data_IF_626787708444
#
_entry.id   IF_626787708444
#
_cell.length_a   1.000
_cell.length_b   1.000
_cell.length_c   1.000
_cell.angle_alpha   90.00
_cell.angle_beta   90.00
_cell.angle_gamma   90.00
#
_symmetry.space_group_name_H-M   'P 1'
#
loop_
_entity.id
_entity.type
_entity.pdbx_description
1 polymer ?
#
# COMPACT_ATOMS: atom_id res chain seq x y z
N UNK A 1 -23.67 12.51 -14.79
CA UNK A 1 -22.85 13.89 -14.08
C UNK A 1 -21.78 13.06 -13.08
N UNK A 2 -20.57 13.59 -13.07
CA UNK A 2 -19.06 13.20 -12.34
C UNK A 2 -19.13 14.18 -10.96
N UNK A 3 -18.97 13.81 -10.02
CA UNK A 3 -18.90 14.93 -8.90
C UNK A 3 -18.16 16.08 -9.13
N UNK A 4 -17.25 16.09 -10.01
CA UNK A 4 -16.62 17.51 -9.97
C UNK A 4 -17.65 18.38 -10.97
N UNK A 5 -18.61 17.90 -11.75
CA UNK A 5 -20.15 18.42 -12.51
C UNK A 5 -20.69 19.15 -11.51
N UNK A 6 -20.96 18.35 -10.71
CA UNK A 6 -21.87 18.22 -9.76
C UNK A 6 -21.57 19.59 -9.00
N UNK A 7 -20.36 19.56 -8.60
CA UNK A 7 -20.25 20.49 -7.26
C UNK A 7 -20.15 21.40 -8.30
N UNK A 8 -19.53 22.00 -9.25
CA UNK A 8 -19.52 23.04 -10.46
C UNK A 8 -21.05 23.61 -10.59
N UNK A 9 -21.80 22.77 -10.71
CA UNK A 9 -23.68 22.86 -10.84
C UNK A 9 -24.21 23.45 -9.70
N UNK A 10 -23.55 22.89 -8.49
CA UNK A 10 -24.02 23.07 -7.03
C UNK A 10 -23.14 24.91 -6.31
N UNK A 11 -22.17 24.75 -6.93
CA UNK A 11 -21.71 26.15 -6.42
C UNK A 11 -21.38 27.17 -7.70
N UNK A 12 -21.85 26.98 -8.74
CA UNK A 12 -21.90 28.18 -9.92
C UNK A 12 -21.09 28.01 -10.44
N UNK A 13 -19.84 26.93 -10.60
CA UNK A 13 -18.48 27.62 -10.93
C UNK A 13 -18.13 27.22 -12.49
N UNK A 14 -17.83 28.30 -13.08
CA UNK A 14 -17.49 27.92 -14.57
C UNK A 14 -16.11 27.22 -14.54
N UNK A 15 -15.14 27.43 -13.76
CA UNK A 15 -13.93 26.68 -13.58
C UNK A 15 -13.75 25.36 -13.55
N UNK A 16 -13.06 24.42 -14.08
CA UNK A 16 -12.42 23.07 -13.67
C UNK A 16 -11.83 23.48 -12.66
N UNK A 17 -12.23 22.37 -11.19
CA UNK A 17 -11.23 21.85 -10.01
C UNK A 17 -10.04 22.33 -10.71
N UNK A 18 -9.23 22.38 -9.37
CA UNK A 18 -7.81 21.73 -9.60
C UNK A 18 -7.40 21.25 -8.19
N UNK A 19 -6.68 20.14 -8.42
CA UNK A 19 -5.99 18.86 -7.41
C UNK A 19 -4.49 18.64 -7.30
N UNK A 20 -4.47 18.06 -6.20
CA UNK A 20 -3.15 17.59 -5.53
C UNK A 20 -3.08 15.94 -5.34
N UNK A 21 -2.47 14.55 -6.27
CA UNK A 21 -2.53 13.57 -6.22
C UNK A 21 -1.64 13.23 -4.90
N UNK A 22 -1.56 12.79 -3.63
CA UNK A 22 -0.65 12.28 -2.91
C UNK A 22 -0.22 10.95 -2.35
N UNK A 23 0.88 10.52 -3.48
CA UNK A 23 1.00 9.18 -3.24
C UNK A 23 0.83 8.95 -4.82
N UNK A 24 1.10 9.44 -5.40
CA UNK A 24 0.25 9.50 -6.86
C UNK A 24 1.10 8.35 -7.68
N UNK A 25 1.97 7.87 -7.15
CA UNK A 25 2.34 6.72 -7.61
C UNK A 25 3.33 6.22 -8.93
N UNK A 26 2.40 5.78 -10.09
CA UNK A 26 2.93 5.70 -11.48
C UNK A 26 2.58 7.08 -12.44
N UNK A 27 1.56 8.13 -11.17
CA UNK A 27 0.93 9.32 -12.30
C UNK A 27 0.15 8.59 -13.26
N UNK A 28 -0.70 8.38 -12.90
CA UNK A 28 -1.99 7.84 -14.70
C UNK A 28 -2.96 8.17 -14.05
N UNK A 29 -3.19 8.72 -13.06
CA UNK A 29 -4.49 8.99 -12.87
C UNK A 29 -4.45 10.55 -12.94
N UNK A 30 -3.25 11.37 -12.69
CA UNK A 30 -2.41 12.45 -12.79
C UNK A 30 -2.50 13.28 -14.16
N UNK A 31 -1.84 12.31 -14.59
CA UNK A 31 -1.98 12.32 -16.22
C UNK A 31 -3.25 12.45 -17.25
N UNK A 32 -4.05 11.55 -16.49
CA UNK A 32 -5.63 11.23 -17.43
C UNK A 32 -6.56 13.17 -16.95
N UNK A 33 -6.23 13.51 -15.62
CA UNK A 33 -7.81 14.30 -15.74
C UNK A 33 -6.85 15.39 -16.02
N UNK A 34 -5.28 15.58 -16.22
CA UNK A 34 -4.67 16.96 -16.96
C UNK A 34 -4.79 16.89 -18.54
N UNK A 35 -4.99 15.81 -18.83
CA UNK A 35 -5.58 15.36 -20.62
C UNK A 35 -6.92 15.84 -20.58
N UNK A 36 -7.99 15.59 -19.33
CA UNK A 36 -9.30 16.29 -19.36
C UNK A 36 -9.15 17.82 -19.37
N UNK A 37 -7.54 18.28 -18.86
CA UNK A 37 -8.04 20.18 -18.66
C UNK A 37 -8.02 20.47 -17.24
N UNK A 38 -7.76 19.64 -16.43
CA UNK A 38 -7.71 19.54 -14.95
C UNK A 38 -6.49 20.27 -14.23
N UNK A 39 -6.49 21.28 -14.03
CA UNK A 39 -4.90 21.94 -13.13
C UNK A 39 -4.35 20.98 -12.35
N UNK A 40 -3.57 20.18 -12.27
CA UNK A 40 -3.05 19.69 -10.74
C UNK A 40 -1.72 18.92 -11.15
N UNK A 41 -1.23 18.80 -9.92
CA UNK A 41 0.13 17.94 -9.79
C UNK A 41 -0.21 16.81 -8.87
N UNK A 42 0.80 15.28 -9.52
CA UNK A 42 0.70 14.23 -8.42
C UNK A 42 1.91 14.05 -7.85
N UNK A 43 2.40 14.47 -6.52
CA UNK A 43 3.65 13.79 -5.53
C UNK A 43 3.61 12.71 -5.05
N UNK A 44 5.05 11.74 -5.56
CA UNK A 44 5.20 10.68 -4.78
C UNK A 44 6.79 10.84 -4.20
N UNK A 45 6.84 10.31 -3.00
CA UNK A 45 8.29 9.89 -2.45
C UNK A 45 9.08 9.93 -3.57
N UNK A 46 8.75 9.02 -4.84
CA UNK A 46 9.66 7.86 -6.17
C UNK A 46 9.15 8.54 -7.33
N UNK A 47 10.32 8.74 -8.17
CA UNK A 47 9.84 9.17 -9.45
C UNK A 47 9.91 7.65 -9.93
N UNK A 48 9.10 7.36 -10.94
CA UNK A 48 8.60 5.75 -11.78
C UNK A 48 9.13 6.22 -13.20
N UNK A 49 9.83 5.30 -13.92
CA UNK A 49 9.90 5.85 -15.10
C UNK A 49 9.17 5.86 -16.18
N UNK A 50 7.55 5.54 -16.36
CA UNK A 50 6.88 6.06 -16.57
C UNK A 50 6.58 7.32 -16.59
N UNK A 51 6.64 7.85 -15.39
CA UNK A 51 6.43 9.48 -15.68
C UNK A 51 7.62 10.25 -16.71
N UNK A 52 8.48 9.54 -17.20
CA UNK A 52 9.00 9.71 -18.75
C UNK A 52 8.74 9.66 -19.64
N UNK A 53 7.49 9.08 -19.90
CA UNK A 53 6.15 8.90 -20.78
C UNK A 53 5.35 9.58 -21.42
N UNK A 54 5.23 10.88 -20.01
CA UNK A 54 3.69 11.66 -19.76
C UNK A 54 4.29 12.74 -20.81
N UNK A 55 3.19 13.52 -21.18
CA UNK A 55 3.74 14.86 -21.91
C UNK A 55 3.61 15.64 -20.77
N UNK A 56 3.91 17.11 -21.75
CA UNK A 56 4.10 17.94 -20.74
C UNK A 56 2.78 18.70 -19.94
N UNK A 57 1.49 17.85 -20.06
CA UNK A 57 0.54 18.76 -19.52
C UNK A 57 0.83 18.35 -17.71
N UNK A 58 1.68 17.11 -17.71
CA UNK A 58 0.93 16.02 -16.71
C UNK A 58 2.73 16.53 -15.65
N UNK A 59 2.02 17.05 -14.73
CA UNK A 59 2.68 17.68 -13.98
C UNK A 59 3.14 16.77 -12.51
N UNK A 60 4.22 16.16 -12.15
CA UNK A 60 5.09 15.19 -11.19
C UNK A 60 5.69 15.80 -10.66
N UNK A 61 6.16 15.41 -9.49
CA UNK A 61 7.11 16.12 -8.26
C UNK A 61 7.62 14.55 -7.37
N UNK A 62 8.62 14.51 -7.73
CA UNK A 62 9.40 13.62 -6.56
C UNK A 62 9.94 14.45 -5.36
N UNK A 63 9.06 13.64 -4.08
CA UNK A 63 9.05 14.54 -3.00
C UNK A 63 8.31 13.62 -1.85
N UNK A 64 9.06 13.50 -0.48
CA UNK A 64 8.35 13.14 0.44
C UNK A 64 7.61 14.10 0.61
N UNK A 65 6.41 13.21 1.32
CA UNK A 65 4.99 13.81 1.79
C UNK A 65 5.22 13.66 3.49
N UNK A 66 5.79 14.67 4.02
CA UNK A 66 5.86 14.86 6.10
C UNK A 66 4.74 15.32 6.42
N UNK A 67 3.80 15.31 7.03
CA UNK A 67 2.96 15.63 7.91
C UNK A 67 3.26 17.16 8.65
N UNK A 68 3.28 18.17 8.22
CA UNK A 68 3.68 19.18 8.96
C UNK A 68 3.13 20.65 8.36
N UNK A 69 3.68 21.52 9.07
CA UNK A 69 2.84 22.75 9.01
C UNK A 69 3.43 22.98 7.08
N UNK A 70 4.59 22.44 6.60
CA UNK A 70 5.27 22.79 5.80
C UNK A 70 5.06 22.63 4.61
N UNK A 71 3.70 21.85 4.49
CA UNK A 71 3.27 20.37 3.38
C UNK A 71 1.82 21.17 3.50
N UNK A 72 1.57 22.14 2.70
CA UNK A 72 0.38 22.75 2.81
C UNK A 72 -0.20 22.92 1.40
N UNK A 73 -1.33 22.63 1.04
CA UNK A 73 -1.78 22.69 -0.88
C UNK A 73 -3.46 23.95 -0.86
N UNK A 74 -3.09 25.01 -0.01
CA UNK A 74 -4.64 26.12 -0.09
C UNK A 74 -4.77 26.58 -1.42
N UNK A 75 -3.98 26.26 -2.29
CA UNK A 75 -4.17 26.78 -3.41
C UNK A 75 -4.96 25.61 -4.51
N UNK A 76 -5.02 24.34 -4.05
CA UNK A 76 -5.45 23.71 -4.75
C UNK A 76 -7.53 23.82 -4.33
N UNK A 77 -8.32 22.98 -5.08
CA UNK A 77 -9.39 22.66 -4.69
C UNK A 77 -9.68 21.16 -4.09
N UNK A 78 -9.07 20.21 -4.54
CA UNK A 78 -9.27 18.62 -4.29
C UNK A 78 -7.59 18.21 -3.88
N UNK A 79 -7.72 17.24 -2.96
CA UNK A 79 -6.46 16.40 -1.91
C UNK A 79 -7.30 14.97 -2.84
N UNK A 80 -6.54 14.67 -2.98
CA UNK A 80 -6.43 12.64 -3.77
C UNK A 80 -5.62 12.13 -3.39
N UNK A 81 -6.59 10.82 -2.57
CA UNK A 81 -5.42 9.73 -2.57
C UNK A 81 -6.14 8.36 -3.12
N UNK A 82 -5.53 8.19 -3.81
CA UNK A 82 -5.67 7.04 -4.67
C UNK A 82 -4.89 5.92 -4.08
N UNK A 83 -4.96 5.17 -3.69
CA UNK A 83 -4.21 3.92 -3.14
C UNK A 83 -2.83 4.52 -2.35
N UNK A 84 -2.95 5.67 -2.03
CA UNK A 84 -2.02 6.34 -0.60
C UNK A 84 -1.15 5.11 0.03
N UNK A 85 -1.13 4.33 0.29
CA UNK A 85 -0.83 3.43 1.48
C UNK A 85 -0.59 4.29 2.77
N UNK A 86 0.52 4.33 2.96
CA UNK A 86 0.77 4.91 4.54
C UNK A 86 -0.08 6.35 4.51
N UNK A 87 -0.40 6.60 3.38
CA UNK A 87 -0.43 8.42 3.35
C UNK A 87 -1.73 8.64 3.86
N UNK A 88 -2.44 7.31 2.98
CA UNK A 88 -4.21 7.58 3.75
C UNK A 88 -4.66 7.93 4.41
N UNK A 89 -4.02 7.68 5.99
CA UNK A 89 -4.98 8.41 7.00
C UNK A 89 -4.30 10.37 6.82
N UNK A 90 -3.33 10.37 6.72
CA UNK A 90 -2.75 12.00 6.44
C UNK A 90 -3.62 12.73 5.38
N UNK A 91 -3.92 12.01 4.65
CA UNK A 91 -4.65 12.89 3.74
C UNK A 91 -5.26 13.93 4.09
N UNK A 92 -6.57 13.04 4.72
CA UNK A 92 -7.55 14.00 5.49
C UNK A 92 -7.15 15.06 6.12
N UNK A 93 -6.13 14.74 6.89
CA UNK A 93 -5.37 16.00 7.73
C UNK A 93 -4.70 17.01 7.10
N UNK A 94 -3.78 16.66 5.94
CA UNK A 94 -3.26 17.68 4.97
C UNK A 94 -4.55 18.68 4.69
N UNK A 95 -5.44 17.97 3.92
CA UNK A 95 -6.91 18.65 3.22
C UNK A 95 -7.34 19.38 4.83
N UNK A 96 -7.72 19.21 5.75
CA UNK A 96 -8.17 19.60 6.31
C UNK A 96 -7.50 21.25 6.98
N UNK A 97 -5.99 20.83 7.21
CA UNK A 97 -5.56 22.18 7.68
C UNK A 97 -5.10 23.40 6.12
N UNK A 98 -4.81 22.41 5.42
CA UNK A 98 -4.81 23.41 4.26
C UNK A 98 -5.68 24.85 3.55
N UNK A 99 -6.98 23.93 4.08
CA UNK A 99 -7.66 24.96 3.57
C UNK A 99 -9.40 24.01 4.07
N UNK A 100 -10.09 25.73 4.92
CA UNK A 100 -11.61 25.08 5.28
C UNK A 100 -12.35 24.58 3.87
N UNK A 101 -12.04 25.22 2.76
CA UNK A 101 -13.28 24.67 1.48
C UNK A 101 -12.87 23.33 0.45
N UNK A 102 -11.40 23.35 1.53
CA UNK A 102 -10.55 21.92 0.33
C UNK A 102 -11.43 20.15 0.42
N UNK A 103 -11.47 19.71 -0.55
CA UNK A 103 -11.89 18.34 -0.60
C UNK A 103 -11.32 17.31 -0.65
N UNK A 104 -11.50 16.11 -0.55
CA UNK A 104 -11.01 15.15 -0.30
C UNK A 104 -11.15 13.59 -1.24
N UNK A 105 -10.81 13.31 -1.79
CA UNK A 105 -10.93 11.49 -2.75
C UNK A 105 -10.23 10.66 -2.04
N UNK A 106 -10.24 9.72 -1.01
CA UNK A 106 -9.73 8.63 -0.83
C UNK A 106 -10.20 7.32 -1.13
N UNK A 107 -9.11 6.75 -2.14
CA UNK A 107 -9.44 4.87 -2.33
C UNK A 107 -8.20 4.41 -1.35
N UNK A 108 -8.91 3.48 -0.30
CA UNK A 108 -8.27 2.77 0.80
C UNK A 108 -7.94 1.71 -0.28
N UNK A 109 -6.66 1.26 -0.18
CA UNK A 109 -5.98 -0.04 -0.23
C UNK A 109 -5.61 -0.89 1.17
N UNK A 110 -4.34 -0.38 1.21
CA UNK A 110 -3.37 -0.32 2.62
C UNK A 110 -3.85 -0.13 3.90
N UNK A 111 -4.22 -0.95 5.38
CA UNK A 111 -4.81 -0.96 5.99
C UNK A 111 -3.47 -0.31 7.27
N UNK A 112 -2.94 1.46 7.21
CA UNK A 112 -2.39 2.09 7.79
C UNK A 112 -2.93 2.96 8.65
N UNK A 113 -2.36 3.22 9.95
CA UNK A 113 -2.91 4.67 10.90
C UNK A 113 -1.78 5.15 10.38
N UNK A 114 -1.49 6.39 11.09
CA UNK A 114 -0.42 7.52 11.68
C UNK A 114 1.00 6.98 11.33
N UNK A 115 1.30 6.09 12.59
CA UNK A 115 2.23 5.34 12.72
C UNK A 115 2.96 3.85 12.53
N UNK A 116 2.06 3.20 11.46
CA UNK A 116 1.85 1.70 11.22
C UNK A 116 0.43 0.98 10.85
N UNK A 117 0.61 -0.37 10.53
CA UNK A 117 -0.34 -0.75 9.95
C UNK A 117 -1.81 -0.67 10.62
N UNK A 118 -3.15 -0.84 10.26
CA UNK A 118 -3.88 -0.43 11.20
C UNK A 118 -4.52 -2.22 12.10
N UNK A 119 -4.23 -1.78 13.09
CA UNK A 119 -5.23 -3.74 13.98
C UNK A 119 -6.71 -3.35 14.01
N UNK A 120 -7.36 -4.73 13.67
CA UNK A 120 -8.81 -4.99 13.74
C UNK A 120 -9.43 -4.83 14.95
N UNK A 121 -10.09 -3.70 15.13
CA UNK A 121 -10.60 -3.09 16.63
C UNK A 121 -12.59 -3.88 16.25
N UNK A 122 -12.71 -3.59 15.52
CA UNK A 122 -14.38 -4.58 15.39
C UNK A 122 -14.20 -5.79 15.33
N UNK A 123 -14.76 -6.52 16.32
CA UNK A 123 -15.58 -8.33 15.90
C UNK A 123 -16.10 -8.44 15.04
N UNK A 124 -16.29 -9.32 14.12
CA UNK A 124 -17.29 -9.78 13.18
C UNK A 124 -17.01 -8.92 12.08
N UNK A 125 -16.23 -7.69 11.93
CA UNK A 125 -15.96 -7.21 10.71
C UNK A 125 -14.51 -7.31 10.06
N UNK A 126 -14.75 -7.76 8.58
CA UNK A 126 -13.24 -8.25 7.74
C UNK A 126 -12.05 -7.40 8.52
N UNK A 127 -11.28 -7.01 8.12
CA UNK A 127 -9.78 -6.13 8.47
C UNK A 127 -10.18 -4.69 7.40
N UNK A 128 -11.01 -4.63 6.35
CA UNK A 128 -11.17 -3.94 5.30
C UNK A 128 -12.40 -3.17 5.86
N UNK A 129 -13.70 -3.52 6.19
CA UNK A 129 -14.20 -2.71 6.46
C UNK A 129 -14.31 -2.41 7.69
N UNK A 130 -13.28 -3.04 8.79
CA UNK A 130 -13.27 -2.30 10.16
C UNK A 130 -12.44 -1.11 9.73
N UNK A 131 -11.43 -1.05 8.68
CA UNK A 131 -10.47 -0.02 8.32
C UNK A 131 -11.59 1.10 7.95
N UNK A 132 -12.30 1.21 6.84
CA UNK A 132 -13.19 1.49 6.43
C UNK A 132 -14.03 2.62 7.57
N UNK A 133 -14.47 2.09 8.16
CA UNK A 133 -15.02 2.71 9.84
C UNK A 133 -14.35 3.32 10.46
N UNK A 134 -12.72 3.18 10.44
CA UNK A 134 -11.77 4.08 11.01
C UNK A 134 -11.74 5.07 9.91
N UNK A 135 -11.38 5.11 8.90
CA UNK A 135 -11.26 6.09 7.90
C UNK A 135 -12.42 7.17 8.19
N UNK A 136 -13.55 6.53 7.90
CA UNK A 136 -15.27 7.69 8.11
C UNK A 136 -15.14 8.12 9.32
N UNK A 137 -14.45 7.50 10.67
CA UNK A 137 -14.39 8.62 11.81
C UNK A 137 -13.29 9.80 11.85
N UNK A 138 -12.31 8.84 10.86
CA UNK A 138 -11.27 10.26 10.82
C UNK A 138 -11.50 11.08 10.36
N UNK A 139 -12.58 11.16 9.17
CA UNK A 139 -12.42 12.17 8.00
C UNK A 139 -13.66 13.05 8.94
N UNK A 140 -14.59 12.32 9.86
CA UNK A 140 -15.22 13.18 10.58
C UNK A 140 -15.09 13.63 11.31
N UNK A 141 -14.09 13.21 12.41
CA UNK A 141 -12.97 13.68 13.26
C UNK A 141 -12.24 15.17 12.75
N UNK A 142 -12.01 15.20 11.35
CA UNK A 142 -11.70 16.16 10.43
C UNK A 142 -11.95 17.45 10.30
N UNK A 143 -13.41 17.16 10.28
CA UNK A 143 -14.78 18.05 10.48
C UNK A 143 -15.16 18.17 9.20
N UNK A 144 -15.09 16.89 8.39
CA UNK A 144 -15.77 16.55 6.65
C UNK A 144 -17.21 16.36 7.05
N UNK A 145 -17.62 16.47 6.12
CA UNK A 145 -18.93 15.92 5.64
C UNK A 145 -18.64 14.88 5.04
N UNK A 146 -18.70 13.55 5.42
CA UNK A 146 -17.87 12.09 4.70
C UNK A 146 -19.02 11.65 4.31
N UNK A 147 -19.07 11.25 2.78
CA UNK A 147 -19.57 10.06 1.90
C UNK A 147 -19.11 9.29 1.77
N UNK A 148 -19.71 7.66 1.13
CA UNK A 148 -18.89 7.16 0.64
C UNK A 148 -19.57 5.98 -0.69
N UNK A 149 -18.86 6.02 -1.48
CA UNK A 149 -19.45 5.09 -2.44
C UNK A 149 -18.33 4.34 -2.85
N UNK A 150 -18.56 2.93 -3.76
CA UNK A 150 -18.37 2.36 -4.40
C UNK A 150 -17.83 1.69 -5.64
N UNK A 151 -16.79 1.59 -6.04
CA UNK A 151 -16.29 2.17 -7.63
C UNK A 151 -17.04 1.06 -8.14
N UNK A 152 -16.68 1.44 -9.06
CA UNK A 152 -17.08 -0.23 -10.78
C UNK A 152 -16.05 -0.39 -10.87
N UNK A 153 -14.71 -0.79 -10.29
CA UNK A 153 -13.80 -1.79 -10.83
C UNK A 153 -13.70 -2.60 -10.29
N UNK A 154 -13.05 -3.98 -10.49
CA UNK A 154 -12.29 -5.46 -10.38
C UNK A 154 -11.79 -5.32 -8.97
N UNK A 155 -11.75 -4.65 -8.12
CA UNK A 155 -11.14 -4.86 -6.67
C UNK A 155 -12.02 -5.18 -5.42
N UNK A 156 -11.36 -5.82 -4.94
CA UNK A 156 -12.22 -6.05 -3.77
C UNK A 156 -11.82 -4.98 -2.97
N UNK A 157 -11.36 -4.15 -2.97
CA UNK A 157 -10.70 -2.56 -2.52
C UNK A 157 -11.17 -1.42 -3.35
N UNK A 158 -12.58 -1.40 -3.64
CA UNK A 158 -13.38 -0.68 -4.16
C UNK A 158 -14.04 0.28 -3.57
N UNK A 159 -14.25 0.73 -2.12
CA UNK A 159 -15.04 1.26 -1.72
C UNK A 159 -14.21 2.73 -1.17
N UNK A 160 -14.42 3.89 -2.45
CA UNK A 160 -14.18 5.19 -1.77
C UNK A 160 -14.43 6.11 -0.84
N UNK A 161 -13.86 6.56 0.18
CA UNK A 161 -14.45 7.86 0.58
C UNK A 161 -14.17 9.32 -0.20
N UNK A 162 -15.53 9.91 -0.55
CA UNK A 162 -15.36 11.71 -0.32
C UNK A 162 -15.92 12.69 0.22
N UNK A 163 -14.97 13.57 0.74
CA UNK A 163 -15.20 14.49 1.47
C UNK A 163 -15.52 16.23 0.70
N UNK A 164 -17.08 16.09 1.45
CA UNK A 164 -17.14 17.93 0.25
C UNK A 164 -17.34 19.07 0.88
N UNK A 165 -17.72 18.96 2.05
CA UNK A 165 -17.40 20.40 2.82
C UNK A 165 -17.14 19.84 4.20
N UNK A 166 -17.34 20.70 5.30
CA UNK A 166 -17.76 21.13 6.68
C UNK A 166 -18.96 21.07 7.42
N UNK A 167 -18.43 20.47 8.19
CA UNK A 167 -19.59 20.07 9.74
C UNK A 167 -19.47 20.88 10.31
N UNK A 168 -19.12 22.03 10.66
CA UNK A 168 -18.81 23.09 11.72
C UNK A 168 -18.62 24.48 10.86
N UNK A 169 -18.91 25.41 11.76
CA UNK A 169 -18.71 26.55 10.87
C UNK A 169 -17.08 27.30 10.74
N UNK A 170 -16.80 28.63 10.17
CA UNK A 170 -15.09 28.21 10.09
C UNK A 170 -14.78 29.29 11.24
N UNK A 171 -15.86 29.65 12.05
CA UNK A 171 -15.33 30.36 13.50
C UNK A 171 -14.67 29.33 14.43
N UNK A 172 -15.03 28.03 14.51
CA UNK A 172 -14.72 27.20 15.03
C UNK A 172 -13.62 26.60 15.13
N UNK A 173 -12.83 26.68 13.67
CA UNK A 173 -11.74 26.16 12.96
C UNK A 173 -10.59 26.11 14.16
N UNK A 174 -10.31 26.93 15.00
CA UNK A 174 -9.41 26.68 16.44
C UNK A 174 -9.42 25.45 17.17
N UNK A 175 -11.20 25.29 17.69
CA UNK A 175 -11.67 24.27 18.12
C UNK A 175 -11.71 22.85 17.78
N UNK A 176 -11.89 22.95 16.32
CA UNK A 176 -11.52 21.50 15.62
C UNK A 176 -10.66 20.87 15.70
N UNK A 177 -9.10 22.19 14.94
CA UNK A 177 -8.10 21.94 14.91
C UNK A 177 -7.21 21.54 16.04
N UNK A 178 -8.20 22.11 17.26
CA UNK A 178 -7.36 21.30 18.76
C UNK A 178 -8.17 19.42 18.83
N UNK A 179 -9.31 19.74 18.09
CA UNK A 179 -9.39 17.40 18.25
C UNK A 179 -8.97 17.00 17.16
N UNK A 180 -8.58 17.53 16.34
CA UNK A 180 -7.48 17.03 15.36
C UNK A 180 -6.26 16.38 15.67
N UNK A 181 -5.86 17.57 16.44
CA UNK A 181 -4.76 16.84 16.69
C UNK A 181 -4.61 16.16 18.38
N UNK A 182 -5.93 15.99 19.16
CA UNK A 182 -5.76 14.94 19.79
C UNK A 182 -6.25 13.58 19.53
N UNK A 183 -6.78 13.55 17.94
CA UNK A 183 -7.33 12.51 17.41
C UNK A 183 -5.62 12.02 16.87
N UNK A 184 -5.25 12.51 16.45
CA UNK A 184 -3.65 12.24 15.72
C UNK A 184 -2.97 11.86 16.74
N UNK A 185 -3.00 12.43 17.78
CA UNK A 185 -1.83 11.86 19.52
C UNK A 185 -2.36 11.24 19.50
N UNK A 186 -4.06 10.12 19.99
CA UNK A 186 -4.11 8.87 20.53
C UNK A 186 -4.09 7.70 20.22
N UNK A 187 -4.13 8.08 18.19
CA UNK A 187 -4.21 7.18 17.28
C UNK A 187 -2.27 6.98 16.54
N UNK A 188 -1.68 7.87 17.14
CA UNK A 188 -0.02 7.76 17.46
C UNK A 188 0.39 6.81 17.97
N UNK A 189 -0.07 7.39 19.72
CA UNK A 189 0.50 6.51 21.05
C UNK A 189 -0.28 4.79 21.10
N UNK A 190 -1.30 4.66 20.65
CA UNK A 190 -1.85 3.51 20.39
C UNK A 190 -0.23 2.16 20.03
N UNK A 191 0.66 2.80 18.70
CA UNK A 191 1.37 1.76 18.39
C UNK A 191 2.98 1.61 18.84
N UNK A 192 3.41 2.51 19.90
CA UNK A 192 4.14 2.66 20.20
C UNK A 192 3.98 1.94 21.66
N UNK A 193 3.02 1.23 22.26
CA UNK A 193 2.83 0.77 23.57
C UNK A 193 3.03 -1.07 23.18
N UNK A 194 2.96 -1.41 21.82
CA UNK A 194 2.77 -2.69 21.29
C UNK A 194 4.39 -3.59 21.31
N UNK A 195 5.14 -2.74 21.50
CA UNK A 195 6.80 -3.36 20.95
C UNK A 195 7.78 -3.38 22.38
N UNK A 196 7.41 -3.27 23.42
CA UNK A 196 8.14 -3.65 24.86
C UNK A 196 7.50 -4.68 25.45
N UNK A 197 7.15 -6.06 24.84
CA UNK A 197 7.58 -7.33 25.51
C UNK A 197 8.61 -8.03 25.32
N UNK A 198 9.97 -7.92 26.13
CA UNK A 198 11.21 -8.74 26.50
C UNK A 198 11.53 -8.07 27.63
N UNK A 199 11.68 -8.54 29.00
CA UNK A 199 12.06 -8.87 29.90
C UNK A 199 12.43 -7.61 31.39
N UNK A 200 11.19 -7.68 31.53
CA UNK A 200 11.00 -7.35 33.52
C UNK A 200 12.25 -8.20 34.04
N UNK A 201 13.25 -7.34 33.98
CA UNK A 201 14.76 -8.21 35.18
C UNK A 201 15.08 -7.00 35.57
N UNK A 202 15.13 -6.38 36.70
CA UNK A 202 15.79 -5.52 37.70
C UNK A 202 17.01 -4.70 37.57
N UNK A 203 16.81 -3.45 37.38
CA UNK A 203 17.49 -2.67 38.33
C UNK A 203 17.90 -1.21 38.03
N UNK A 204 18.03 -0.28 39.21
CA UNK A 204 18.24 1.03 39.28
C UNK A 204 19.27 1.48 37.88
N UNK A 205 19.03 2.71 37.80
CA UNK A 205 19.81 4.23 38.14
C UNK A 205 19.55 4.91 37.27
N UNK A 206 19.29 6.50 38.06
CA UNK A 206 19.62 7.69 37.25
C UNK A 206 18.80 8.27 36.42
N UNK A 207 18.01 9.15 36.41
CA UNK A 207 17.24 10.70 35.97
C UNK A 207 18.16 11.46 35.40
N UNK A 208 19.08 11.70 33.90
CA UNK A 208 19.24 12.80 33.74
C UNK A 208 19.04 12.86 32.05
N UNK A 209 18.18 13.25 31.42
CA UNK A 209 18.76 14.89 30.48
C UNK A 209 17.48 15.09 29.82
N UNK A 210 17.01 16.37 30.19
CA UNK A 210 16.40 17.41 29.66
C UNK A 210 17.04 17.89 28.07
N UNK A 211 17.06 17.43 27.61
CA UNK A 211 17.42 18.35 25.93
C UNK A 211 16.45 18.85 25.01
N UNK A 212 15.64 20.45 25.64
CA UNK A 212 14.92 21.18 25.05
C UNK A 212 15.56 21.39 23.56
N UNK A 213 15.01 20.79 22.46
CA UNK A 213 15.28 21.19 21.07
C UNK A 213 13.95 21.61 20.45
N UNK A 214 13.92 22.85 20.09
CA UNK A 214 13.57 23.36 18.72
C UNK A 214 11.79 23.16 18.74
N UNK A 215 11.18 23.56 18.59
CA UNK A 215 10.02 24.10 17.74
C UNK A 215 9.92 23.35 16.76
N UNK A 216 9.27 21.93 16.80
CA UNK A 216 9.37 20.85 15.63
C UNK A 216 8.17 21.22 14.82
N UNK A 217 7.90 22.07 13.74
CA UNK A 217 6.65 22.02 12.80
C UNK A 217 6.24 20.69 12.27
N UNK A 218 6.52 19.59 13.13
CA UNK A 218 5.98 18.52 12.93
C UNK A 218 4.49 18.25 13.58
N UNK A 219 3.49 17.47 12.93
CA UNK A 219 2.66 17.09 13.15
C UNK A 219 2.83 16.12 14.21
N UNK A 220 3.51 15.27 14.17
CA UNK A 220 3.86 13.40 14.93
C UNK A 220 5.38 13.57 14.67
N UNK A 221 6.14 13.42 16.07
CA UNK A 221 7.93 12.75 16.19
C UNK A 221 8.13 11.44 15.41
N UNK A 222 7.56 10.89 15.62
CA UNK A 222 7.90 9.44 14.65
C UNK A 222 7.34 9.21 13.32
N UNK A 223 6.87 9.70 12.41
CA UNK A 223 6.94 9.82 11.39
C UNK A 223 7.43 9.46 10.10
N UNK A 224 7.91 8.40 9.63
CA UNK A 224 8.81 8.10 8.73
C UNK A 224 7.99 7.87 7.68
N UNK A 225 8.80 8.97 6.55
CA UNK A 225 8.35 8.62 5.17
C UNK A 225 8.82 7.66 4.89
N UNK A 226 7.70 6.80 3.60
CA UNK A 226 8.96 5.39 3.13
C UNK A 226 10.14 5.88 1.98
N UNK A 227 10.67 4.78 2.35
CA UNK A 227 12.49 5.14 1.69
C UNK A 227 12.18 5.47 -0.05
N UNK A 228 13.10 6.29 -0.12
CA UNK A 228 13.13 7.00 -1.57
C UNK A 228 13.20 5.85 -2.91
N UNK A 229 13.95 4.62 -1.86
CA UNK A 229 14.53 3.09 -3.09
C UNK A 229 13.80 1.88 -2.59
N UNK A 230 12.70 1.75 -3.74
CA UNK A 230 11.84 0.41 -3.35
C UNK A 230 13.03 -0.34 -3.84
N UNK A 231 13.30 -1.63 -2.78
CA UNK A 231 14.41 -2.54 -2.61
C UNK A 231 13.31 -4.08 -3.41
N UNK A 232 13.70 -3.76 -4.65
CA UNK A 232 12.58 -4.79 -5.33
C UNK A 232 12.81 -5.53 -5.20
N UNK A 233 11.99 -6.80 -4.60
CA UNK A 233 12.02 -8.14 -3.72
C UNK A 233 10.94 -9.41 -4.60
N UNK A 234 10.58 -8.71 -5.77
CA UNK A 234 9.99 -9.62 -6.53
C UNK A 234 10.94 -11.20 -7.02
N UNK A 235 10.71 -12.17 -7.42
CA UNK A 235 11.45 -13.10 -7.90
C UNK A 235 11.74 -12.60 -9.76
N UNK A 236 11.02 -11.34 -10.15
CA UNK A 236 11.02 -11.31 -11.63
C UNK A 236 12.67 -10.41 -11.61
N UNK A 237 13.47 -10.25 -10.57
CA UNK A 237 15.11 -9.80 -11.26
C UNK A 237 15.99 -10.83 -10.98
N UNK A 238 15.02 -11.99 -10.38
CA UNK A 238 16.17 -13.43 -10.39
C UNK A 238 16.85 -13.43 -11.80
N UNK A 239 18.27 -13.87 -12.29
CA UNK A 239 18.60 -14.35 -12.77
C UNK A 239 17.84 -15.53 -13.73
N UNK A 240 17.87 -15.37 -15.14
CA UNK A 240 17.47 -16.15 -15.36
C UNK A 240 17.94 -17.77 -15.47
N UNK A 241 19.49 -17.42 -15.19
CA UNK A 241 20.28 -18.74 -15.02
C UNK A 241 19.65 -19.59 -13.97
N UNK A 242 19.60 -18.66 -12.58
CA UNK A 242 19.04 -19.11 -11.52
C UNK A 242 18.20 -20.09 -11.30
N UNK A 243 17.29 -19.08 -12.24
CA UNK A 243 16.03 -19.85 -11.73
C UNK A 243 15.54 -20.91 -13.13
N UNK A 244 16.18 -21.00 -14.60
CA UNK A 244 16.44 -22.25 -15.04
C UNK A 244 17.33 -23.63 -14.22
N UNK A 245 18.37 -23.23 -13.64
CA UNK A 245 18.99 -24.60 -12.59
C UNK A 245 17.78 -25.04 -11.57
N UNK A 246 17.28 -24.12 -10.87
CA UNK A 246 16.53 -24.26 -10.00
C UNK A 246 15.25 -25.14 -10.10
N UNK A 247 14.53 -24.79 -11.63
CA UNK A 247 14.10 -25.73 -12.40
C UNK A 247 14.07 -26.91 -12.34
N UNK A 248 15.07 -27.11 -13.11
CA UNK A 248 16.11 -28.25 -13.02
C UNK A 248 15.77 -29.32 -12.23
N UNK A 249 16.68 -28.85 -11.00
CA UNK A 249 16.94 -28.93 -9.51
C UNK A 249 15.56 -29.85 -9.06
N UNK A 250 14.91 -28.86 -9.23
CA UNK A 250 13.41 -29.65 -8.40
C UNK A 250 13.01 -30.69 -8.97
N UNK A 251 13.02 -30.84 -10.59
CA UNK A 251 12.73 -31.58 -11.26
C UNK A 251 13.36 -33.02 -11.35
N UNK A 252 14.62 -32.89 -11.37
CA UNK A 252 15.62 -33.97 -10.65
C UNK A 252 15.37 -34.61 -9.61
N UNK A 253 14.63 -34.34 -8.79
CA UNK A 253 14.38 -34.95 -7.49
C UNK A 253 12.79 -35.34 -7.17
N UNK A 254 12.04 -34.76 -8.46
CA UNK A 254 10.96 -35.71 -8.84
C UNK A 254 10.92 -36.66 -9.57
N UNK A 255 11.87 -36.52 -10.46
CA UNK A 255 11.66 -37.89 -11.45
C UNK A 255 12.74 -39.18 -10.83
N UNK A 256 13.15 -38.52 -9.48
CA UNK A 256 13.52 -40.03 -8.87
C UNK A 256 12.48 -41.08 -8.35
N UNK A 257 11.67 -40.39 -8.19
CA UNK A 257 10.71 -41.61 -8.40
C UNK A 257 9.91 -42.19 -9.44
N UNK A 258 10.79 -43.34 -9.73
CA UNK A 258 10.68 -43.94 -11.32
C UNK A 258 8.88 -44.30 -11.45
N UNK A 259 8.14 -43.33 -11.75
CA UNK A 259 6.84 -43.51 -12.10
C UNK A 259 6.44 -43.70 -13.27
N UNK A 260 6.66 -44.88 -14.20
CA UNK A 260 6.64 -44.86 -15.97
C UNK A 260 5.27 -45.02 -15.91
N UNK A 261 5.00 -44.29 -17.41
CA UNK A 261 3.27 -44.48 -18.19
C UNK A 261 3.85 -44.95 -19.13
N UNK A 262 2.78 -45.57 -19.56
CA UNK A 262 3.54 -46.54 -21.45
C UNK A 262 2.68 -45.47 -22.13
N UNK A 263 2.98 -45.06 -23.06
CA UNK A 263 2.10 -44.33 -24.00
C UNK A 263 2.26 -45.43 -25.36
N UNK A 264 1.15 -46.19 -25.92
CA UNK A 264 1.63 -46.27 -27.36
C UNK A 264 1.02 -45.48 -28.23
N UNK A 265 1.98 -45.57 -29.06
CA UNK A 265 1.85 -44.83 -30.60
C UNK A 265 2.29 -45.89 -31.36
N UNK A 266 0.92 -46.28 -32.14
CA UNK A 266 1.26 -47.29 -33.32
C UNK A 266 1.91 -48.36 -33.23
N UNK A 267 3.12 -48.50 -33.36
CA UNK A 267 3.68 -49.94 -33.11
C UNK A 267 4.89 -49.97 -31.64
N UNK A 268 5.11 -48.68 -31.49
CA UNK A 268 5.94 -48.69 -30.07
C UNK A 268 5.58 -48.25 -29.02
N UNK A 269 6.08 -48.90 -27.82
CA UNK A 269 5.59 -48.23 -26.16
C UNK A 269 6.78 -47.03 -26.10
N UNK A 270 6.22 -46.23 -25.68
CA UNK A 270 7.14 -45.26 -25.28
C UNK A 270 6.79 -45.14 -23.51
N UNK A 271 8.07 -45.45 -22.92
CA UNK A 271 7.87 -45.54 -21.30
C UNK A 271 8.29 -44.36 -21.28
N UNK A 272 7.41 -43.18 -20.25
CA UNK A 272 7.72 -41.84 -19.93
C UNK A 272 7.80 -41.92 -18.12
N UNK A 273 8.73 -41.45 -17.94
CA UNK A 273 8.61 -41.32 -16.32
C UNK A 273 8.00 -40.05 -15.96
N UNK A 274 7.02 -40.12 -15.42
CA UNK A 274 6.22 -38.50 -15.02
C UNK A 274 6.44 -38.16 -13.44
N UNK A 275 7.52 -38.69 -12.95
CA UNK A 275 8.02 -38.67 -11.39
C UNK A 275 6.74 -38.56 -10.75
N UNK A 276 7.44 -38.52 -9.04
CA UNK A 276 6.80 -38.71 -8.21
C UNK A 276 6.23 -37.50 -7.77
N UNK A 277 5.32 -37.57 -6.39
CA UNK A 277 4.98 -36.76 -5.44
C UNK A 277 5.91 -36.39 -4.40
N UNK A 278 5.90 -35.02 -4.33
CA UNK A 278 7.21 -34.91 -2.72
C UNK A 278 6.26 -33.48 -1.79
N UNK A 279 5.90 -33.66 -0.67
CA UNK A 279 5.92 -32.25 0.13
C UNK A 279 7.30 -31.23 0.09
N UNK A 280 6.09 -30.32 -0.16
CA UNK A 280 7.15 -28.79 0.33
C UNK A 280 7.96 -28.23 1.16
N UNK A 281 7.92 -29.40 2.37
CA UNK A 281 8.79 -29.49 3.22
C UNK A 281 9.89 -30.62 2.95
N UNK A 282 9.70 -31.57 2.54
CA UNK A 282 10.62 -32.58 2.12
C UNK A 282 11.30 -32.65 0.84
N UNK A 283 10.96 -31.42 0.36
CA UNK A 283 11.40 -30.69 -1.29
C UNK A 283 12.49 -29.64 -0.50
N UNK A 284 12.43 -28.60 0.64
CA UNK A 284 13.14 -27.75 0.96
C UNK A 284 14.23 -28.19 1.93
N UNK A 285 14.01 -29.75 2.06
CA UNK A 285 15.30 -30.43 2.90
C UNK A 285 15.79 -31.34 1.83
N UNK A 286 15.26 -31.12 0.15
CA UNK A 286 16.51 -31.90 -0.13
C UNK A 286 17.29 -30.98 -1.66
N UNK A 287 16.69 -29.35 -1.08
CA UNK A 287 17.15 -28.85 -2.40
C UNK A 287 18.54 -28.13 -1.66
N UNK A 288 19.19 -27.79 -2.26
CA UNK A 288 20.92 -27.07 -1.95
C UNK A 288 20.52 -25.76 -1.06
N UNK A 289 21.19 -25.38 0.44
CA UNK A 289 21.53 -24.45 1.08
C UNK A 289 21.30 -23.23 -0.19
N UNK A 290 22.21 -22.94 -1.14
CA UNK A 290 22.10 -21.67 -1.73
C UNK A 290 21.13 -21.61 -2.53
N UNK A 291 20.48 -22.95 -2.84
CA UNK A 291 18.71 -22.27 -3.96
C UNK A 291 18.53 -21.60 -2.67
N UNK A 292 18.10 -22.55 -1.83
CA UNK A 292 17.02 -22.14 -0.62
C UNK A 292 17.70 -20.53 0.03
N UNK A 293 18.99 -20.35 0.14
CA UNK A 293 19.54 -18.79 0.64
C UNK A 293 19.16 -17.99 -0.44
N UNK A 294 18.89 -17.92 -1.37
CA UNK A 294 18.85 -17.24 -2.91
C UNK A 294 17.10 -17.10 -2.83
N UNK A 295 16.20 -18.05 -2.54
CA UNK A 295 14.92 -17.58 -2.58
C UNK A 295 14.31 -17.07 -1.14
N UNK A 296 14.99 -17.44 -0.15
CA UNK A 296 14.86 -16.91 1.28
C UNK A 296 15.02 -15.39 1.23
N UNK A 297 15.92 -15.34 0.43
CA UNK A 297 16.13 -13.12 0.27
C UNK A 297 14.95 -12.13 -0.38
N UNK A 298 14.21 -13.53 -0.72
CA UNK A 298 13.34 -12.79 -1.59
C UNK A 298 11.25 -13.43 -1.06
N UNK A 299 10.32 -12.23 -1.12
CA UNK A 299 9.50 -12.29 -1.09
C UNK A 299 8.96 -13.44 -1.04
N UNK A 300 8.51 -14.36 -0.17
CA UNK A 300 7.49 -15.98 -1.07
C UNK A 300 8.00 -17.02 -0.73
N UNK A 301 9.79 -17.01 -1.23
CA UNK A 301 10.63 -18.59 -1.04
C UNK A 301 9.80 -19.54 -1.92
N UNK A 302 9.92 -20.97 -1.59
CA UNK A 302 9.72 -21.77 -2.76
C UNK A 302 8.61 -22.57 -3.25
N UNK A 303 7.58 -21.70 -2.03
CA UNK A 303 6.22 -22.38 -2.22
C UNK A 303 5.53 -20.61 -3.62
N UNK A 304 6.09 -19.85 -3.34
CA UNK A 304 5.75 -18.93 -4.34
C UNK A 304 6.33 -18.65 -6.09
N UNK A 305 7.41 -19.72 -5.64
CA UNK A 305 8.08 -19.59 -6.81
C UNK A 305 8.03 -20.82 -7.49
N UNK A 306 6.95 -21.94 -7.14
CA UNK A 306 6.38 -23.12 -7.65
C UNK A 306 4.89 -22.79 -8.20
N UNK A 307 4.58 -21.90 -7.36
CA UNK A 307 2.89 -21.10 -8.28
C UNK A 307 3.27 -20.04 -9.30
N UNK A 308 4.36 -19.53 -9.35
CA UNK A 308 4.76 -19.28 -10.46
C UNK A 308 4.92 -19.67 -11.98
N UNK A 309 5.53 -21.11 -11.65
CA UNK A 309 6.63 -21.76 -12.81
C UNK A 309 5.36 -23.13 -12.87
N UNK A 310 3.61 -23.00 -13.24
CA UNK A 310 2.52 -23.77 -13.27
C UNK A 310 2.61 -24.75 -14.66
N UNK A 311 3.30 -24.09 -15.71
CA UNK A 311 3.69 -24.63 -16.77
C UNK A 311 4.74 -25.97 -16.41
N UNK A 312 5.39 -26.34 -15.76
CA UNK A 312 6.31 -27.10 -15.00
C UNK A 312 5.77 -27.97 -14.00
N UNK A 313 5.16 -27.19 -12.42
CA UNK A 313 5.22 -28.06 -11.60
C UNK A 313 3.35 -27.51 -11.34
N UNK A 314 2.83 -29.11 -10.94
CA UNK A 314 1.51 -28.41 -9.99
C UNK A 314 1.66 -28.79 -8.54
N UNK A 315 1.12 -28.10 -7.38
CA UNK A 315 0.79 -27.80 -6.63
C UNK A 315 -0.51 -28.35 -5.87
N UNK A 316 -0.55 -29.02 -5.16
CA UNK A 316 -1.93 -30.01 -4.48
C UNK A 316 -1.61 -30.32 -3.45
N UNK A 317 -2.63 -30.22 -2.52
CA UNK A 317 -2.91 -30.20 -1.20
C UNK A 317 -1.15 -30.27 -0.29
N UNK A 318 -0.22 -29.35 -0.72
CA UNK A 318 0.86 -29.06 -0.07
C UNK A 318 2.18 -30.38 -0.45
N UNK A 319 2.08 -30.50 -1.54
CA UNK A 319 2.67 -31.58 -2.51
C UNK A 319 2.79 -31.05 -3.84
N UNK A 320 3.80 -31.57 -4.37
CA UNK A 320 4.34 -31.12 -5.53
C UNK A 320 4.40 -31.98 -6.83
N UNK A 321 4.15 -32.03 -7.96
CA UNK A 321 4.78 -33.25 -8.92
C UNK A 321 4.44 -32.77 -10.53
N UNK A 322 5.43 -33.05 -11.22
CA UNK A 322 5.34 -32.79 -12.37
C UNK A 322 4.08 -32.74 -13.35
N UNK A 323 3.90 -31.63 -14.45
CA UNK A 323 2.69 -31.49 -14.97
C UNK A 323 2.41 -32.01 -15.99
#
# INVERSE_FOLDING_TARGET
>A
MTTWEQERERLNLSKKQTFVDLGCGNGLLVSILSSEGYKGVGIDVRKRKIWDLYGSSTVLIEKAVEPSDQLMFPEYDWIIGNHSDELTPWIPVIAARSSYNMRVFLLPCCCYTFNGKYERHFPGNTQYQSYLKFLHELCKTMGFDVQQDKLRIPSTKRICIVCQSRTYEKCDEAEVDALRSEFIENHSKRYTCSSVYLQAGNSHMQAEHKVAMSKSNLWVHDFIPREKTENVRNCTHLDKKFLEETVIAIAEILLKTENYVHIQRDTNTISWNSGGQISIEDLAISLDSKILKGMKSQCGGLQTFLRNHKNVFQVRNGKIQLQ
#
